data_IF_805848154729
#
_entry.id   IF_805848154729
#
_cell.length_a   1.000
_cell.length_b   1.000
_cell.length_c   1.000
_cell.angle_alpha   90.00
_cell.angle_beta   90.00
_cell.angle_gamma   90.00
#
_symmetry.space_group_name_H-M   'P 1'
#
loop_
_entity.id
_entity.type
_entity.pdbx_description
1 polymer ?
#
# COMPACT_ATOMS: atom_id res chain seq x y z
N UNK A 1 16.51 -3.61 8.50
CA UNK A 1 15.46 -3.51 8.87
C UNK A 1 14.50 -3.16 7.58
N UNK A 2 13.77 -3.68 7.09
CA UNK A 2 13.09 -3.48 5.83
C UNK A 2 12.07 -2.38 6.23
N UNK A 3 11.89 -1.60 5.08
CA UNK A 3 10.69 -0.73 4.75
C UNK A 3 10.43 -0.98 3.85
N UNK A 4 8.71 -0.82 3.72
CA UNK A 4 7.83 -1.65 2.86
C UNK A 4 6.86 -0.28 2.30
N UNK A 5 6.89 0.88 1.42
CA UNK A 5 6.46 1.77 1.29
C UNK A 5 5.13 1.30 0.24
N UNK A 6 3.97 2.04 0.71
CA UNK A 6 2.61 1.47 -0.06
C UNK A 6 2.10 3.12 -0.35
N UNK A 7 1.86 3.71 -1.78
CA UNK A 7 1.11 4.51 -2.02
C UNK A 7 -0.42 3.90 -2.68
N UNK A 8 -1.18 4.52 -2.31
CA UNK A 8 -2.18 3.64 -2.61
C UNK A 8 -3.40 4.52 -2.73
N UNK A 9 -4.57 4.60 -3.26
CA UNK A 9 -5.72 5.51 -3.20
C UNK A 9 -6.56 5.23 -2.13
N UNK A 10 -6.90 5.98 -1.72
CA UNK A 10 -7.42 6.28 -0.20
C UNK A 10 -8.59 5.61 -0.86
N UNK A 11 -8.76 5.28 0.61
CA UNK A 11 -10.72 4.70 0.75
C UNK A 11 -10.52 3.40 2.02
N UNK A 12 -9.31 2.44 1.49
CA UNK A 12 -8.97 1.18 2.64
C UNK A 12 -8.96 1.32 4.05
N UNK A 13 -9.92 0.93 5.02
CA UNK A 13 -10.15 0.79 6.48
C UNK A 13 -9.24 0.59 7.16
N UNK A 14 -9.06 1.11 8.41
CA UNK A 14 -7.43 0.57 8.93
C UNK A 14 -7.43 -1.19 9.47
N UNK A 15 -8.93 -1.88 9.29
CA UNK A 15 -8.54 -3.36 9.12
C UNK A 15 -8.26 -3.84 7.80
N UNK A 16 -8.58 -3.19 7.19
CA UNK A 16 -8.19 -3.76 5.66
C UNK A 16 -6.42 -3.43 5.27
N UNK A 17 -5.99 -2.09 5.70
CA UNK A 17 -3.86 -1.58 5.81
C UNK A 17 -3.57 -2.53 6.98
N UNK A 18 -4.31 -3.22 7.91
CA UNK A 18 -3.99 -4.00 8.66
C UNK A 18 -3.53 -5.84 8.15
N UNK A 19 -4.27 -6.09 7.45
CA UNK A 19 -4.37 -7.22 7.11
C UNK A 19 -3.46 -6.93 5.27
N UNK A 20 -3.64 -6.16 5.13
CA UNK A 20 -2.18 -5.79 3.68
C UNK A 20 -0.52 -5.79 4.67
N UNK A 21 -0.48 -5.22 5.41
CA UNK A 21 0.57 -4.86 6.11
C UNK A 21 1.18 -6.36 6.61
N UNK A 22 0.08 -7.44 6.94
CA UNK A 22 0.65 -8.63 7.04
C UNK A 22 0.98 -9.67 6.04
N UNK A 23 0.22 -9.61 5.20
CA UNK A 23 0.67 -10.41 3.84
C UNK A 23 1.84 -9.71 3.28
N UNK A 24 1.94 -8.13 2.63
CA UNK A 24 3.25 -7.87 2.86
C UNK A 24 4.23 -8.67 3.51
N UNK A 25 4.08 -7.89 5.07
CA UNK A 25 5.31 -8.59 5.62
C UNK A 25 5.69 -10.57 5.41
N UNK A 26 4.62 -11.27 5.49
CA UNK A 26 4.78 -12.51 5.14
C UNK A 26 4.80 -12.59 4.09
N UNK A 27 4.68 -12.35 3.21
CA UNK A 27 5.52 -12.01 0.99
C UNK A 27 6.69 -12.10 1.44
N UNK A 28 7.41 -11.08 1.88
CA UNK A 28 9.12 -10.72 1.97
C UNK A 28 9.53 -11.57 2.97
N UNK A 29 8.93 -11.89 4.03
CA UNK A 29 9.76 -13.17 4.36
C UNK A 29 10.00 -14.08 3.78
N UNK A 30 8.79 -14.98 3.31
CA UNK A 30 9.11 -16.23 2.21
C UNK A 30 9.86 -15.86 0.98
N UNK A 31 9.45 -14.72 0.25
CA UNK A 31 10.79 -14.69 -0.66
C UNK A 31 11.83 -14.46 -0.41
N UNK A 32 12.63 -14.01 0.24
CA UNK A 32 13.58 -13.43 1.12
C UNK A 32 14.19 -14.71 1.61
N UNK A 33 13.30 -16.24 2.26
CA UNK A 33 13.85 -16.86 2.81
C UNK A 33 14.18 -16.96 3.84
N UNK A 34 13.43 -15.93 4.78
CA UNK A 34 13.89 -15.55 6.48
C UNK A 34 13.43 -14.37 6.96
N UNK A 35 13.42 -14.44 8.06
CA UNK A 35 13.29 -12.71 8.68
C UNK A 35 12.25 -12.82 9.77
N UNK A 36 12.50 -11.46 10.91
CA UNK A 36 12.04 -11.52 11.95
C UNK A 36 10.36 -10.66 11.18
N UNK A 37 9.00 -10.77 11.50
CA UNK A 37 8.42 -9.89 11.10
C UNK A 37 8.16 -8.13 12.32
N UNK A 38 8.63 -8.30 13.07
CA UNK A 38 8.76 -7.30 14.20
C UNK A 38 9.96 -6.12 13.64
N UNK A 39 11.05 -6.39 12.70
CA UNK A 39 11.90 -5.66 12.32
C UNK A 39 11.28 -5.14 10.76
N UNK A 40 10.68 -4.78 10.52
CA UNK A 40 9.70 -4.46 9.12
C UNK A 40 8.99 -3.29 9.85
N UNK A 41 8.91 -2.36 8.88
CA UNK A 41 8.18 -1.07 8.78
C UNK A 41 7.08 -1.40 8.05
N UNK A 42 6.06 -1.16 7.69
CA UNK A 42 4.82 -0.54 6.45
C UNK A 42 4.65 0.78 6.77
N UNK A 43 4.87 1.31 5.45
CA UNK A 43 4.27 2.62 5.47
C UNK A 43 3.57 2.53 4.95
N UNK A 44 1.60 3.11 4.76
CA UNK A 44 0.60 3.66 4.11
C UNK A 44 0.36 5.25 3.40
N UNK A 45 0.46 5.39 2.05
CA UNK A 45 0.53 6.96 1.98
C UNK A 45 -0.58 6.91 1.11
N UNK A 46 -1.91 7.39 1.28
CA UNK A 46 -3.07 7.58 1.14
C UNK A 46 -3.16 8.93 -0.23
N UNK A 47 -3.60 8.42 -1.09
CA UNK A 47 -3.35 9.47 -1.87
C UNK A 47 -4.82 9.62 -3.04
N UNK A 48 -5.17 10.75 -2.71
CA UNK A 48 -6.95 11.21 -3.32
C UNK A 48 -6.31 10.84 -4.70
N UNK A 49 -7.60 10.54 -5.59
CA UNK A 49 -7.54 10.34 -7.02
C UNK A 49 -7.40 11.64 -7.53
N UNK A 50 -7.64 12.72 -7.15
CA UNK A 50 -7.54 14.06 -7.65
C UNK A 50 -5.93 14.57 -7.57
N UNK A 51 -5.32 13.79 -6.66
CA UNK A 51 -3.89 13.91 -6.70
C UNK A 51 -2.90 12.90 -7.21
N UNK A 52 -3.65 11.95 -8.48
CA UNK A 52 -2.85 10.66 -8.84
C UNK A 52 -2.91 10.96 -10.62
N UNK A 53 -1.69 11.10 -11.43
CA UNK A 53 -2.05 11.23 -13.01
C UNK A 53 -1.62 9.86 -13.55
N UNK A 54 -2.04 9.49 -14.39
CA UNK A 54 -1.03 8.05 -15.03
C UNK A 54 -1.00 8.90 -16.60
N UNK A 55 0.13 9.32 -16.66
CA UNK A 55 0.64 10.30 -18.20
C UNK A 55 -0.23 11.16 -17.93
N UNK A 56 -1.31 11.74 -18.88
CA UNK A 56 -2.47 12.66 -19.00
C UNK A 56 -3.45 12.82 -17.98
N UNK A 57 -3.83 10.99 -17.80
CA UNK A 57 -5.35 10.99 -17.58
C UNK A 57 -5.16 11.02 -15.57
N UNK A 58 -6.22 11.90 -15.19
CA UNK A 58 -6.19 12.10 -13.40
C UNK A 58 -6.77 10.85 -13.52
N UNK A 59 -7.00 10.22 -11.75
CA UNK A 59 -6.93 8.95 -11.94
C UNK A 59 -8.87 9.22 -11.43
N UNK A 60 -9.28 10.74 -10.57
CA UNK A 60 -10.47 11.25 -10.01
C UNK A 60 -11.45 11.33 -11.52
N UNK A 61 -11.05 11.36 -12.68
CA UNK A 61 -11.86 11.34 -14.06
C UNK A 61 -11.94 9.91 -14.39
N UNK A 62 -10.79 8.92 -14.54
CA UNK A 62 -10.80 8.03 -15.11
C UNK A 62 -11.66 6.76 -14.12
N UNK A 63 -11.23 6.60 -13.07
CA UNK A 63 -12.06 6.20 -11.93
C UNK A 63 -12.88 6.84 -10.75
N UNK A 64 -14.13 7.94 -11.15
CA UNK A 64 -14.57 8.41 -10.66
C UNK A 64 -15.33 7.84 -8.99
N UNK A 65 -15.74 7.67 -7.98
CA UNK A 65 -15.88 7.01 -6.88
C UNK A 65 -17.33 6.61 -6.81
N UNK A 66 -18.24 7.27 -7.84
CA UNK A 66 -19.91 6.90 -7.71
C UNK A 66 -20.09 6.14 -9.01
#
# INVERSE_FOLDING_TARGET
MPIIRVEMFTGRSPEQKKNIARELVDGFIRGAGGGSPQSFNVVFVDVDKQDWAHGYDMMNEKYPDT
#
